data_IF_676963300329
#
_entry.id   IF_676963300329
#
_cell.length_a   1.000
_cell.length_b   1.000
_cell.length_c   1.000
_cell.angle_alpha   90.00
_cell.angle_beta   90.00
_cell.angle_gamma   90.00
#
_symmetry.space_group_name_H-M   'P 1'
#
loop_
_entity.id
_entity.type
_entity.pdbx_description
1 polymer ?
#
# COMPACT_ATOMS: atom_id res chain seq x y z
N UNK A 1 -17.82 2.25 28.31
CA UNK A 1 -16.65 1.81 28.65
C UNK A 1 -16.04 2.88 27.85
N UNK A 2 -15.36 4.01 28.16
CA UNK A 2 -14.84 5.18 27.68
C UNK A 2 -13.36 5.19 27.46
N UNK A 3 -13.38 4.66 26.10
CA UNK A 3 -11.87 4.97 25.42
C UNK A 3 -11.55 5.61 25.41
N UNK A 4 -10.55 6.37 26.72
CA UNK A 4 -9.73 7.28 26.50
C UNK A 4 -8.16 7.00 25.23
N UNK A 5 -8.66 7.56 24.36
CA UNK A 5 -7.92 8.31 23.45
C UNK A 5 -6.58 8.55 23.42
N UNK A 6 -5.38 7.59 23.47
CA UNK A 6 -3.98 8.50 23.37
C UNK A 6 -4.04 9.72 22.47
N UNK A 7 -3.02 10.37 23.81
CA UNK A 7 -2.80 12.41 23.18
C UNK A 7 -2.17 11.98 22.09
N UNK A 8 -1.72 13.14 20.80
CA UNK A 8 -1.01 12.87 19.66
C UNK A 8 0.28 12.72 20.49
N UNK A 9 0.84 13.60 21.67
CA UNK A 9 2.20 13.53 22.55
C UNK A 9 2.27 12.17 22.70
N UNK A 10 1.25 11.80 22.83
CA UNK A 10 1.70 10.41 24.07
C UNK A 10 2.06 9.03 22.82
N UNK A 11 1.24 9.09 21.89
CA UNK A 11 1.84 8.15 20.51
C UNK A 11 3.36 8.24 19.81
N UNK A 12 3.08 9.83 19.85
CA UNK A 12 4.80 10.32 19.51
C UNK A 12 5.75 9.95 20.79
N UNK A 13 5.81 9.63 21.77
CA UNK A 13 6.50 8.52 22.68
C UNK A 13 7.19 7.94 22.45
N UNK A 14 5.63 7.34 22.50
CA UNK A 14 5.47 5.77 22.44
C UNK A 14 6.13 5.18 21.44
N UNK A 15 5.88 5.44 20.16
CA UNK A 15 6.78 5.46 18.77
C UNK A 15 8.26 5.44 18.74
N UNK A 16 8.70 7.23 19.62
CA UNK A 16 10.21 7.47 19.34
C UNK A 16 10.46 6.39 20.14
N UNK A 17 10.34 5.79 21.29
CA UNK A 17 11.00 4.65 22.34
C UNK A 17 10.55 3.54 21.58
N UNK A 18 10.07 3.41 21.00
CA UNK A 18 10.02 1.75 20.10
C UNK A 18 11.43 2.06 19.04
N UNK A 19 11.81 3.18 18.33
CA UNK A 19 12.39 3.49 17.55
C UNK A 19 13.89 3.50 17.68
N UNK A 20 13.73 4.04 18.92
CA UNK A 20 14.88 4.57 19.47
C UNK A 20 15.81 2.77 20.36
N UNK A 21 17.17 2.73 19.34
CA UNK A 21 17.93 1.45 19.54
C UNK A 21 17.91 0.44 18.47
N UNK A 22 16.32 0.13 17.40
CA UNK A 22 16.17 -0.25 16.30
C UNK A 22 15.99 0.30 15.02
N UNK A 23 16.49 1.43 15.26
CA UNK A 23 16.74 1.96 13.89
C UNK A 23 17.33 1.63 12.66
N UNK A 24 18.31 0.88 12.76
CA UNK A 24 19.06 -0.03 11.57
C UNK A 24 18.00 -1.05 11.11
N UNK A 25 17.05 -1.84 11.97
CA UNK A 25 15.50 -2.70 11.65
C UNK A 25 14.70 -1.42 10.56
N UNK A 26 14.14 -0.39 11.48
CA UNK A 26 13.39 0.80 10.45
C UNK A 26 13.62 0.93 9.12
N UNK A 27 15.01 1.42 8.97
CA UNK A 27 15.44 1.60 7.86
C UNK A 27 15.65 0.31 7.05
N UNK A 28 15.97 -0.93 7.89
CA UNK A 28 15.97 -2.26 6.39
C UNK A 28 14.73 -2.03 6.34
N UNK A 29 13.29 -2.20 6.90
CA UNK A 29 12.11 -2.33 6.49
C UNK A 29 11.66 -2.01 5.38
N UNK A 30 12.21 -1.00 5.18
CA UNK A 30 12.07 0.54 3.90
C UNK A 30 12.31 0.31 3.14
N UNK A 31 14.24 0.36 3.64
CA UNK A 31 15.16 0.51 2.30
C UNK A 31 15.30 -0.69 1.59
N UNK A 32 14.90 -1.98 1.94
CA UNK A 32 15.05 -3.19 1.28
C UNK A 32 13.72 -3.28 0.21
N UNK A 33 13.14 -3.48 1.04
CA UNK A 33 11.61 -3.75 -0.05
C UNK A 33 11.51 -2.52 -1.43
N UNK A 34 11.84 -1.01 -1.18
CA UNK A 34 11.82 -0.41 -1.91
C UNK A 34 12.90 -0.58 -3.27
N UNK A 35 13.86 -0.76 -2.65
CA UNK A 35 15.13 -1.24 -3.43
C UNK A 35 15.32 -2.43 -4.21
N UNK A 36 14.27 -3.86 -3.59
CA UNK A 36 13.55 -4.48 -4.46
C UNK A 36 12.98 -4.52 -5.79
N UNK A 37 11.77 -3.36 -5.20
CA UNK A 37 10.67 -3.15 -6.28
C UNK A 37 11.41 -2.23 -7.08
N UNK A 38 12.59 -1.37 -6.95
CA UNK A 38 12.93 -0.60 -7.89
C UNK A 38 13.65 -1.49 -9.06
N UNK A 39 14.05 -2.91 -8.50
CA UNK A 39 14.83 -3.54 -8.96
C UNK A 39 14.01 -4.32 -9.73
N UNK A 40 12.91 -4.78 -9.61
CA UNK A 40 12.03 -6.20 -10.00
C UNK A 40 11.35 -5.22 -11.13
N UNK A 41 10.86 -4.18 -10.90
CA UNK A 41 10.30 -2.48 -12.43
C UNK A 41 11.37 -3.02 -13.29
N UNK A 42 12.23 -2.43 -13.25
CA UNK A 42 13.72 -2.26 -14.21
C UNK A 42 13.55 -3.81 -14.78
N UNK A 43 13.48 -4.93 -13.84
CA UNK A 43 13.30 -6.22 -14.72
C UNK A 43 12.18 -6.76 -15.57
N UNK A 44 11.37 -6.16 -14.90
CA UNK A 44 9.78 -6.90 -15.78
C UNK A 44 9.75 -5.55 -16.95
N UNK A 45 10.29 -4.26 -16.67
CA UNK A 45 10.11 -3.34 -17.91
C UNK A 45 10.93 -3.45 -18.66
N UNK A 46 12.17 -3.92 -18.25
CA UNK A 46 13.22 -4.59 -20.00
C UNK A 46 12.28 -5.87 -20.29
N UNK A 47 11.98 -6.85 -19.26
CA UNK A 47 11.80 -8.12 -20.36
C UNK A 47 10.13 -7.52 -20.78
N UNK A 48 9.52 -6.54 -20.49
CA UNK A 48 8.12 -6.08 -21.25
C UNK A 48 8.72 -5.54 -22.57
N UNK A 49 10.08 -4.60 -22.60
CA UNK A 49 10.54 -3.78 -23.80
C UNK A 49 10.77 -5.37 -24.64
N UNK A 50 11.45 -6.05 -24.31
CA UNK A 50 12.26 -7.00 -25.07
C UNK A 50 10.94 -8.18 -25.49
N UNK A 51 10.12 -8.22 -25.01
CA UNK A 51 8.69 -9.00 -25.49
C UNK A 51 8.42 -8.51 -26.57
N UNK A 52 7.53 -6.93 -26.58
CA UNK A 52 7.42 -6.39 -27.17
C UNK A 52 8.24 -6.18 -28.50
N UNK A 53 9.97 -5.84 -27.85
CA UNK A 53 10.26 -5.99 -29.80
C UNK A 53 10.24 -7.48 -29.86
N UNK A 54 10.29 -8.43 -29.32
CA UNK A 54 9.84 -10.08 -30.39
C UNK A 54 8.60 -9.84 -30.80
N UNK A 55 7.43 -9.35 -30.52
CA UNK A 55 6.60 -9.05 -31.32
C UNK A 55 6.55 -8.08 -32.44
N UNK A 56 7.36 -6.78 -32.38
CA UNK A 56 7.16 -5.97 -33.47
C UNK A 56 8.39 -6.78 -34.49
N UNK A 57 9.05 -7.59 -34.40
CA UNK A 57 9.77 -8.22 -35.00
C UNK A 57 9.03 -8.60 -36.43
N UNK A 58 7.89 -8.82 -36.59
CA UNK A 58 7.86 -9.32 -37.86
C UNK A 58 7.30 -7.52 -38.98
N UNK A 59 7.95 -6.60 -38.17
CA UNK A 59 8.07 -5.62 -38.71
C UNK A 59 9.73 -4.76 -38.37
N UNK A 60 10.40 -5.31 -37.44
CA UNK A 60 11.61 -4.48 -37.79
C UNK A 60 12.73 -4.88 -37.97
N UNK A 61 13.01 -5.90 -39.23
CA UNK A 61 14.06 -5.98 -40.32
C UNK A 61 14.19 -4.98 -40.84
N UNK A 62 13.69 -3.98 -40.87
CA UNK A 62 13.56 -2.44 -42.24
C UNK A 62 14.37 -1.29 -41.63
N UNK A 63 14.79 -1.42 -40.43
CA UNK A 63 15.45 -0.07 -39.78
C UNK A 63 16.07 -0.39 -38.58
N UNK A 64 17.63 -0.42 -38.78
CA UNK A 64 18.87 -0.56 -38.00
C UNK A 64 19.44 0.59 -37.63
N UNK A 65 18.60 1.27 -37.27
CA UNK A 65 18.98 2.14 -36.07
C UNK A 65 18.46 2.04 -34.63
N UNK A 66 19.49 1.68 -34.00
CA UNK A 66 19.90 0.75 -32.26
C UNK A 66 19.51 2.79 -31.52
N UNK A 67 17.61 3.37 -31.81
CA UNK A 67 17.50 4.39 -30.96
C UNK A 67 17.07 3.76 -29.69
N UNK A 68 17.98 3.90 -28.49
CA UNK A 68 17.09 3.65 -27.11
C UNK A 68 15.85 4.27 -27.07
N UNK A 69 14.87 3.61 -26.69
CA UNK A 69 13.41 4.67 -26.99
C UNK A 69 13.63 4.80 -25.15
N UNK A 70 13.80 6.71 -25.67
CA UNK A 70 13.69 7.13 -24.59
C UNK A 70 12.08 7.94 -23.73
N UNK A 71 10.89 6.70 -24.74
CA UNK A 71 9.74 7.03 -24.21
C UNK A 71 10.23 6.34 -22.85
N UNK A 72 10.15 7.45 -21.48
CA UNK A 72 9.48 7.54 -20.73
C UNK A 72 8.00 8.15 -20.85
N UNK A 73 6.92 7.93 -21.63
CA UNK A 73 6.18 7.78 -21.99
C UNK A 73 5.28 8.42 -20.63
N UNK A 74 5.46 9.17 -19.86
CA UNK A 74 4.32 9.75 -18.89
C UNK A 74 2.74 10.10 -19.57
N UNK A 75 2.23 8.71 -19.00
CA UNK A 75 1.13 9.26 -20.14
C UNK A 75 0.77 7.58 -20.44
N UNK A 76 -0.19 6.82 -19.58
CA UNK A 76 -1.08 5.80 -19.78
C UNK A 76 -0.58 4.29 -20.39
N UNK A 77 0.49 3.99 -20.40
CA UNK A 77 1.01 2.58 -20.59
C UNK A 77 0.57 2.01 -19.42
N UNK A 78 -0.23 0.57 -20.26
CA UNK A 78 -0.44 -0.65 -18.92
C UNK A 78 0.58 -0.87 -18.03
N UNK A 79 1.63 -0.87 -18.89
CA UNK A 79 3.02 -1.06 -17.76
C UNK A 79 2.89 -0.09 -16.86
N UNK A 80 2.92 1.13 -16.48
CA UNK A 80 3.20 1.61 -15.43
C UNK A 80 1.35 1.91 -14.52
N UNK A 81 0.16 1.67 -15.20
CA UNK A 81 -0.49 1.20 -14.85
C UNK A 81 -0.10 0.07 -13.25
N UNK A 82 -0.24 -1.40 -13.67
CA UNK A 82 0.25 -2.37 -13.25
C UNK A 82 1.60 -1.89 -12.34
N UNK A 83 2.56 -1.28 -12.62
CA UNK A 83 3.19 -1.21 -11.69
C UNK A 83 3.28 -0.22 -10.52
N UNK A 84 2.34 0.43 -10.48
CA UNK A 84 2.20 1.55 -9.57
C UNK A 84 0.70 0.77 -9.23
N UNK A 85 0.27 -0.24 -9.20
CA UNK A 85 -0.19 -0.84 -8.61
C UNK A 85 0.19 -2.01 -7.48
N UNK A 86 1.22 -2.75 -7.82
CA UNK A 86 2.31 -3.45 -7.07
C UNK A 86 2.81 -2.63 -6.45
N UNK A 87 3.86 -1.44 -6.82
CA UNK A 87 4.16 -0.51 -5.56
C UNK A 87 3.17 -0.12 -4.30
N UNK A 88 2.03 -0.27 -4.56
CA UNK A 88 0.89 0.42 -4.08
C UNK A 88 0.56 -0.76 -3.00
N UNK A 89 0.54 -2.31 -3.97
CA UNK A 89 0.51 -3.67 -3.03
C UNK A 89 1.79 -3.85 -1.68
N UNK A 90 2.78 -3.60 -2.44
CA UNK A 90 4.01 -3.46 -1.21
C UNK A 90 4.39 -2.25 -0.27
N UNK A 91 3.97 -1.28 -0.72
CA UNK A 91 3.13 -0.20 0.78
C UNK A 91 2.26 -0.84 1.29
N UNK A 92 1.44 -1.06 1.07
CA UNK A 92 0.24 -2.20 2.55
C UNK A 92 0.83 -2.97 3.05
N UNK A 93 1.88 -4.15 2.41
CA UNK A 93 2.46 -5.20 3.33
C UNK A 93 3.70 -4.41 4.38
N UNK A 94 4.18 -3.26 3.59
CA UNK A 94 5.01 -2.83 4.58
C UNK A 94 4.17 -2.15 6.39
N UNK A 95 3.11 -1.15 5.32
CA UNK A 95 1.90 -0.72 6.52
C UNK A 95 1.81 -2.17 7.62
N UNK A 96 1.12 -3.00 6.73
CA UNK A 96 1.10 -4.24 7.86
C UNK A 96 2.14 -4.53 9.02
N UNK A 97 3.18 -4.84 8.29
CA UNK A 97 4.52 -5.52 9.13
C UNK A 97 4.95 -4.55 10.31
N UNK A 98 4.12 -3.09 10.16
CA UNK A 98 5.17 -1.95 10.38
C UNK A 98 4.07 -2.17 11.73
N UNK A 99 2.85 -2.45 11.83
CA UNK A 99 1.55 -2.70 12.38
C UNK A 99 2.06 -3.71 13.55
N UNK A 100 2.53 -4.76 12.86
CA UNK A 100 2.69 -6.31 14.09
C UNK A 100 4.35 -6.14 14.94
N UNK A 101 4.96 -5.45 13.93
CA UNK A 101 6.17 -4.83 15.06
C UNK A 101 5.80 -4.07 16.13
N UNK A 102 5.10 -2.97 15.50
CA UNK A 102 4.41 -1.90 16.73
C UNK A 102 4.07 -3.05 17.87
N UNK A 103 3.12 -3.88 17.37
CA UNK A 103 2.49 -5.15 18.67
C UNK A 103 3.59 -5.84 19.20
N UNK A 104 3.94 -6.90 18.31
CA UNK A 104 4.96 -7.72 19.16
C UNK A 104 6.10 -7.16 20.48
N UNK A 105 6.45 -6.10 19.71
CA UNK A 105 7.44 -5.34 19.79
C UNK A 105 8.65 -6.09 19.98
N UNK A 106 9.34 -7.51 18.80
CA UNK A 106 9.77 -8.05 18.37
C UNK A 106 10.88 -7.13 17.56
N UNK A 107 12.07 -7.62 17.90
CA UNK A 107 13.12 -6.97 17.29
C UNK A 107 13.74 -8.23 16.02
N UNK A 108 13.73 -9.45 15.65
CA UNK A 108 14.03 -10.06 15.20
C UNK A 108 12.97 -10.15 13.69
N UNK A 109 12.47 -9.07 12.96
CA UNK A 109 11.34 -9.12 12.19
C UNK A 109 12.66 -9.37 10.33
N UNK A 110 11.90 -10.48 9.82
CA UNK A 110 12.80 -10.48 8.50
C UNK A 110 11.74 -9.66 7.32
N UNK A 111 12.36 -8.45 7.51
CA UNK A 111 11.88 -6.73 6.41
C UNK A 111 11.17 -7.32 4.99
N UNK A 112 12.00 -8.06 4.48
CA UNK A 112 11.87 -8.63 2.96
C UNK A 112 10.34 -9.32 3.06
N UNK A 113 10.51 -10.75 3.88
CA UNK A 113 8.92 -11.03 4.27
C UNK A 113 7.68 -10.36 4.96
N UNK A 114 8.29 -9.64 5.59
CA UNK A 114 6.95 -8.71 6.00
C UNK A 114 6.11 -7.98 4.72
N UNK A 115 7.44 -6.74 4.15
CA UNK A 115 7.05 -5.77 2.54
C UNK A 115 6.28 -6.85 1.95
N UNK A 116 6.48 -8.19 1.93
CA UNK A 116 6.18 -9.05 0.84
C UNK A 116 4.98 -10.12 1.15
N UNK A 117 4.31 -10.01 2.63
CA UNK A 117 3.30 -10.40 3.84
C UNK A 117 2.38 -10.74 2.84
N UNK A 118 1.75 -9.11 2.11
CA UNK A 118 0.33 -8.97 1.61
C UNK A 118 0.12 -9.84 0.38
N UNK A 119 1.28 -10.17 -0.44
CA UNK A 119 1.50 -11.43 -1.72
C UNK A 119 1.22 -12.92 -1.03
N UNK A 120 1.25 -13.08 0.27
CA UNK A 120 0.75 -14.19 0.75
C UNK A 120 -0.73 -14.74 0.54
N UNK A 121 -1.03 -15.95 0.08
CA UNK A 121 -2.37 -16.25 -0.37
C UNK A 121 -3.49 -15.86 0.41
N UNK A 122 -3.21 -15.58 1.84
CA UNK A 122 -4.31 -15.23 2.86
C UNK A 122 -4.48 -13.60 3.23
N UNK A 123 -3.70 -12.85 2.71
CA UNK A 123 -4.10 -11.28 2.47
C UNK A 123 -4.06 -10.94 1.43
N UNK A 124 -3.27 -11.44 0.06
CA UNK A 124 -3.89 -10.82 -0.66
C UNK A 124 -5.05 -10.55 -1.82
N UNK A 125 -5.97 -11.60 -2.04
CA UNK A 125 -7.05 -11.45 -2.47
C UNK A 125 -7.98 -10.27 -1.79
N UNK A 126 -7.87 -10.45 -0.06
CA UNK A 126 -9.04 -9.74 0.76
C UNK A 126 -8.26 -8.38 0.32
N UNK A 127 -6.88 -7.87 0.87
CA UNK A 127 -5.92 -6.68 0.73
C UNK A 127 -6.41 -6.50 -0.81
N UNK A 128 -6.30 -6.61 -1.86
CA UNK A 128 -6.83 -6.49 -3.27
C UNK A 128 -8.14 -5.89 -3.06
N UNK A 129 -8.97 -6.96 -2.87
CA UNK A 129 -10.02 -7.02 -2.87
C UNK A 129 -10.61 -5.53 -2.48
N UNK A 130 -10.81 -5.14 -1.01
CA UNK A 130 -10.93 -3.93 -0.21
C UNK A 130 -10.52 -2.51 -0.85
N UNK A 131 -9.19 -3.02 -1.58
CA UNK A 131 -8.56 -2.09 -1.74
C UNK A 131 -9.29 -1.04 -3.34
N UNK A 132 -9.67 -1.92 -4.18
CA UNK A 132 -10.19 -1.81 -5.36
C UNK A 132 -11.64 -1.54 -5.11
N UNK A 133 -12.16 -1.92 -3.93
CA UNK A 133 -13.87 -1.49 -3.24
C UNK A 133 -13.73 -0.13 -2.84
N UNK A 134 -12.61 0.09 -1.85
CA UNK A 134 -12.52 1.71 -1.57
C UNK A 134 -12.75 2.73 -2.48
N UNK A 135 -11.04 2.40 -3.66
CA UNK A 135 -11.37 3.10 -4.43
C UNK A 135 -12.39 3.59 -5.91
N UNK A 136 -12.88 2.11 -5.74
CA UNK A 136 -14.57 1.98 -6.51
C UNK A 136 -14.94 3.39 -6.05
N UNK A 137 -15.40 3.12 -4.94
CA UNK A 137 -16.51 4.03 -3.98
C UNK A 137 -15.74 5.43 -3.91
N UNK A 138 -14.29 5.36 -3.64
CA UNK A 138 -13.93 6.56 -4.01
C UNK A 138 -14.07 7.46 -5.26
N UNK A 139 -14.21 6.89 -5.99
CA UNK A 139 -13.91 7.19 -7.35
C UNK A 139 -15.29 7.77 -7.67
N UNK A 140 -16.30 6.98 -7.42
CA UNK A 140 -17.78 7.33 -7.79
C UNK A 140 -18.39 8.66 -6.78
N UNK A 141 -17.93 8.93 -5.59
CA UNK A 141 -17.72 10.36 -4.98
C UNK A 141 -17.46 11.42 -5.36
N UNK A 142 -16.26 11.20 -5.84
CA UNK A 142 -15.29 12.16 -6.82
C UNK A 142 -16.24 12.53 -7.96
N UNK A 143 -16.30 11.63 -8.73
CA UNK A 143 -16.88 11.89 -10.35
C UNK A 143 -18.55 12.50 -9.27
N UNK A 144 -19.15 12.49 -8.43
CA UNK A 144 -20.17 13.16 -8.23
C UNK A 144 -19.87 14.83 -7.66
N UNK A 145 -18.68 14.42 -6.65
CA UNK A 145 -18.23 15.80 -6.58
C UNK A 145 -16.83 16.00 -5.97
N UNK A 146 -16.01 16.55 -6.41
CA UNK A 146 -14.40 16.25 -5.73
C UNK A 146 -14.08 16.61 -4.29
N UNK A 147 -14.82 17.24 -3.77
CA UNK A 147 -14.92 17.49 -2.25
C UNK A 147 -14.99 16.26 -1.55
N UNK A 148 -16.56 15.85 -1.53
CA UNK A 148 -16.96 14.54 -0.91
C UNK A 148 -15.69 13.28 -1.26
N UNK A 149 -15.67 13.31 -2.55
CA UNK A 149 -14.78 12.41 -2.95
C UNK A 149 -13.31 12.25 -1.56
N UNK A 150 -12.77 13.69 -1.48
CA UNK A 150 -11.63 13.54 -0.83
C UNK A 150 -11.84 13.01 0.59
N UNK A 151 -12.99 13.19 1.09
CA UNK A 151 -13.56 13.19 2.51
C UNK A 151 -13.90 11.59 2.56
N UNK A 152 -14.31 11.05 1.43
CA UNK A 152 -14.60 9.40 1.47
C UNK A 152 -13.67 9.06 1.59
N UNK A 153 -12.32 9.48 0.64
CA UNK A 153 -10.74 8.48 0.39
C UNK A 153 -10.40 8.25 1.75
N UNK A 154 -10.99 9.38 3.31
CA UNK A 154 -9.68 9.25 4.45
C UNK A 154 -10.69 8.37 4.83
N UNK A 155 -12.32 8.43 5.38
CA UNK A 155 -13.20 7.73 5.52
C UNK A 155 -12.68 5.73 5.40
N UNK A 156 -12.22 6.02 4.16
CA UNK A 156 -11.78 4.24 3.60
C UNK A 156 -10.64 3.79 3.64
N UNK A 157 -9.34 4.68 3.95
CA UNK A 157 -8.32 4.49 4.59
C UNK A 157 -7.98 3.61 5.39
N UNK A 158 -8.84 3.30 6.32
CA UNK A 158 -8.69 1.67 7.72
C UNK A 158 -9.19 1.03 7.11
N UNK A 159 -9.93 0.43 6.09
CA UNK A 159 -10.71 -0.79 5.51
C UNK A 159 -9.43 -1.98 5.15
N UNK A 160 -8.41 -1.31 4.79
CA UNK A 160 -7.63 -2.40 4.84
C UNK A 160 -7.04 -3.41 6.02
N UNK A 161 -7.09 -2.53 7.26
CA UNK A 161 -5.97 -2.53 8.45
C UNK A 161 -6.86 -3.43 9.31
N UNK A 162 -8.42 -3.08 8.99
CA UNK A 162 -9.41 -3.53 9.52
C UNK A 162 -9.58 -4.89 8.59
N UNK A 163 -9.70 -5.51 7.99
CA UNK A 163 -8.94 -6.75 7.02
C UNK A 163 -8.11 -7.77 7.51
N UNK A 164 -7.01 -7.23 7.62
CA UNK A 164 -5.71 -7.75 8.52
C UNK A 164 -6.26 -8.34 9.87
N UNK A 165 -6.75 -7.20 10.68
CA UNK A 165 -7.12 -7.88 12.03
C UNK A 165 -8.49 -8.54 11.98
N UNK A 166 -9.38 -8.56 11.18
CA UNK A 166 -10.23 -9.98 11.43
C UNK A 166 -9.61 -11.09 10.49
N UNK A 167 -8.84 -10.78 9.50
CA UNK A 167 -8.03 -12.44 9.20
C UNK A 167 -7.29 -12.88 10.02
N UNK A 168 -6.46 -11.89 11.02
CA UNK A 168 -5.67 -12.43 12.38
C UNK A 168 -6.34 -13.02 13.70
N UNK A 169 -7.70 -12.38 13.58
CA UNK A 169 -8.77 -13.13 14.59
C UNK A 169 -9.32 -14.30 14.37
N UNK A 170 -9.36 -14.38 13.27
CA UNK A 170 -10.70 -15.30 12.08
C UNK A 170 -10.37 -15.77 11.31
N UNK A 171 -9.17 -16.87 11.26
CA UNK A 171 -8.35 -17.22 10.30
C UNK A 171 -9.25 -18.42 9.07
N UNK A 172 -10.44 -18.59 9.55
CA UNK A 172 -11.25 -19.58 8.81
C UNK A 172 -12.82 -19.27 8.20
N UNK A 173 -12.91 -17.72 8.76
CA UNK A 173 -13.85 -16.74 8.30
C UNK A 173 -14.11 -16.44 6.85
N UNK A 174 -15.39 -16.25 6.13
CA UNK A 174 -15.43 -15.77 4.88
C UNK A 174 -15.66 -14.31 5.27
N UNK A 175 -14.16 -13.42 5.10
CA UNK A 175 -14.78 -12.23 5.76
C UNK A 175 -15.30 -11.14 4.38
N UNK A 176 -16.73 -10.46 5.21
CA UNK A 176 -17.40 -9.32 3.84
C UNK A 176 -16.41 -8.75 4.24
N UNK A 177 -16.25 -8.00 3.00
CA UNK A 177 -15.19 -6.48 2.52
C UNK A 177 -16.25 -5.34 2.45
N UNK A 178 -17.39 -5.50 2.61
CA UNK A 178 -18.12 -4.21 2.48
C UNK A 178 -18.21 -4.12 4.23
N UNK A 179 -18.41 -4.56 4.92
CA UNK A 179 -18.39 -4.56 6.34
C UNK A 179 -16.93 -4.18 6.95
N UNK A 180 -15.56 -4.52 6.23
CA UNK A 180 -14.41 -3.72 6.46
C UNK A 180 -14.40 -2.37 5.89
N UNK A 181 -15.44 -1.98 5.02
CA UNK A 181 -15.70 -0.31 4.60
C UNK A 181 -16.63 0.20 5.20
N UNK A 182 -17.52 -0.36 5.75
CA UNK A 182 -18.59 0.23 7.02
C UNK A 182 -18.04 0.23 7.95
N UNK A 183 -17.24 -1.00 8.72
CA UNK A 183 -16.40 -0.22 10.17
C UNK A 183 -15.52 0.67 10.09
N UNK A 184 -14.98 0.63 8.66
CA UNK A 184 -13.78 1.50 8.43
C UNK A 184 -14.38 3.15 8.48
N UNK A 185 -15.54 3.44 8.03
CA UNK A 185 -16.38 4.48 8.01
C UNK A 185 -16.78 5.24 9.31
N UNK A 186 -17.36 3.66 10.13
CA UNK A 186 -17.19 4.34 11.50
C UNK A 186 -16.54 4.22 12.68
N UNK A 187 -15.50 3.81 12.27
CA UNK A 187 -13.80 4.16 13.20
C UNK A 187 -13.52 5.50 12.70
N UNK A 188 -13.38 6.47 11.67
CA UNK A 188 -13.25 7.58 11.02
C UNK A 188 -14.37 8.81 11.31
N UNK A 189 -15.54 8.41 11.89
CA UNK A 189 -16.53 9.42 11.98
C UNK A 189 -15.70 10.14 13.40
N UNK A 190 -15.81 11.81 13.33
CA UNK A 190 -15.33 12.28 14.27
C UNK A 190 -13.98 12.42 14.34
N UNK A 191 -13.18 11.33 13.38
CA UNK A 191 -12.02 11.43 13.49
C UNK A 191 -11.16 11.62 11.98
N UNK A 192 -12.07 11.42 11.41
CA UNK A 192 -10.86 12.41 9.89
C UNK A 192 -10.45 13.79 9.62
N UNK A 193 -10.27 15.01 11.00
CA UNK A 193 -9.74 15.97 10.71
C UNK A 193 -8.42 15.38 11.90
N UNK A 194 -8.19 14.86 12.65
CA UNK A 194 -7.29 14.21 13.44
C UNK A 194 -6.64 13.61 12.83
N UNK A 195 -7.11 12.60 12.02
CA UNK A 195 -5.69 11.56 11.18
C UNK A 195 -5.50 12.65 9.83
N UNK A 196 -6.19 13.87 9.60
CA UNK A 196 -5.51 14.47 8.63
C UNK A 196 -4.01 15.31 9.55
N UNK A 197 -4.56 16.02 10.50
CA UNK A 197 -3.94 16.47 11.43
C UNK A 197 -2.32 15.68 11.76
N UNK A 198 -2.63 14.27 12.23
CA UNK A 198 -1.68 13.45 12.63
C UNK A 198 -0.45 13.08 11.26
N UNK A 199 -1.49 13.21 9.84
CA UNK A 199 -0.79 12.86 8.53
C UNK A 199 0.06 13.86 8.20
N UNK A 200 -0.20 15.12 8.29
CA UNK A 200 0.57 16.10 7.59
C UNK A 200 1.64 16.85 8.77
N UNK A 201 1.64 16.45 9.98
CA UNK A 201 2.24 17.51 11.28
C UNK A 201 3.68 16.97 10.98
N UNK A 202 4.34 17.83 10.60
CA UNK A 202 6.11 17.75 10.45
C UNK A 202 6.65 17.63 11.50
N UNK A 203 7.53 16.48 11.83
CA UNK A 203 8.36 15.88 12.45
C UNK A 203 9.33 17.00 12.93
#
# INVERSE_FOLDING_TARGET
MDKTYKSSAELKREAKALYAGHWGQAIKLNIVPTLFSILAFILIGGLFMALTALFMTSDFVSSGSGSFPSNMSSGNSLTGNIGSFIVGLITLGISFTTLDWLRSKDADFNAFSGAFSVFSKRYFVGAVITELLAGFFTVLWTLLFIIPGLIKSFSYSQAPFIFKDLTDAHPEADINYLDCITKSRELMDGHKFRFFILANYKF
#
